data_IF_115809018783
#
_entry.id   IF_115809018783
#
_cell.length_a   1.000
_cell.length_b   1.000
_cell.length_c   1.000
_cell.angle_alpha   90.00
_cell.angle_beta   90.00
_cell.angle_gamma   90.00
#
_symmetry.space_group_name_H-M   'P 1'
#
loop_
_entity.id
_entity.type
_entity.pdbx_description
1 polymer ?
#
# COMPACT_ATOMS: atom_id res chain seq x y z
N UNK A 1 -22.93 15.01 -17.05
CA UNK A 1 -24.45 15.82 -16.71
C UNK A 1 -24.18 16.11 -15.79
N UNK A 2 -24.97 16.52 -15.24
CA UNK A 2 -25.24 16.85 -14.04
C UNK A 2 -26.15 16.09 -12.75
N UNK A 3 -25.74 15.49 -11.80
CA UNK A 3 -26.49 15.40 -10.86
C UNK A 3 -26.71 16.59 -10.06
N UNK A 4 -28.22 16.47 -9.49
CA UNK A 4 -28.45 17.81 -8.55
C UNK A 4 -28.07 16.73 -7.07
N UNK A 5 -27.28 17.51 -6.41
CA UNK A 5 -27.02 17.49 -5.26
C UNK A 5 -27.47 18.67 -4.18
N UNK A 6 -28.37 17.73 -2.83
CA UNK A 6 -28.79 19.05 -1.99
C UNK A 6 -27.85 19.82 -1.41
N UNK A 7 -26.53 19.28 -1.34
CA UNK A 7 -25.72 20.48 -0.75
C UNK A 7 -24.23 19.66 -1.19
N UNK A 8 -23.51 21.16 -1.40
CA UNK A 8 -22.28 21.48 -1.79
C UNK A 8 -21.45 20.32 -1.41
N UNK A 9 -21.61 19.84 0.07
CA UNK A 9 -20.71 19.24 0.89
C UNK A 9 -20.65 17.99 0.57
N UNK A 10 -22.19 17.28 0.02
CA UNK A 10 -22.33 16.05 0.07
C UNK A 10 -21.51 16.02 -1.40
N UNK A 11 -22.00 17.07 -2.45
CA UNK A 11 -21.08 16.56 -3.68
C UNK A 11 -19.54 16.96 -3.80
N UNK A 12 -18.88 17.07 -3.09
CA UNK A 12 -17.81 17.07 -2.70
C UNK A 12 -16.97 16.02 -2.39
N UNK A 13 -18.01 15.41 -1.15
CA UNK A 13 -17.62 14.25 -0.85
C UNK A 13 -17.66 13.26 -1.66
N UNK A 14 -18.28 13.23 -2.32
CA UNK A 14 -19.16 11.70 -3.37
C UNK A 14 -18.32 12.31 -4.61
N UNK A 15 -17.47 13.58 -5.69
CA UNK A 15 -16.02 13.60 -6.02
C UNK A 15 -15.00 12.71 -5.28
N UNK A 16 -14.54 13.11 -3.98
CA UNK A 16 -13.21 12.46 -3.94
C UNK A 16 -13.60 11.01 -3.87
N UNK A 17 -14.38 10.68 -3.43
CA UNK A 17 -14.59 9.19 -3.72
C UNK A 17 -14.49 8.51 -4.66
N UNK A 18 -15.11 9.42 -5.47
CA UNK A 18 -15.26 8.94 -7.07
C UNK A 18 -13.73 8.83 -7.68
N UNK A 19 -12.75 9.93 -7.38
CA UNK A 19 -11.51 9.86 -7.77
C UNK A 19 -10.68 8.74 -7.37
N UNK A 20 -11.19 7.90 -6.74
CA UNK A 20 -10.01 6.58 -6.23
C UNK A 20 -10.48 5.56 -7.01
N UNK A 21 -9.21 4.87 -7.37
CA UNK A 21 -8.97 3.40 -8.16
C UNK A 21 -10.21 2.59 -8.07
N UNK A 22 -11.61 2.06 -9.16
CA UNK A 22 -12.56 1.35 -8.88
C UNK A 22 -14.06 1.73 -8.22
N UNK A 23 -14.04 3.12 -8.00
CA UNK A 23 -14.92 3.37 -7.28
C UNK A 23 -15.42 4.20 -8.59
N UNK A 24 -16.61 4.44 -8.74
CA UNK A 24 -17.41 4.80 -9.19
C UNK A 24 -18.49 5.45 -8.62
N UNK A 25 -19.18 6.75 -9.08
CA UNK A 25 -20.18 7.54 -8.50
C UNK A 25 -21.45 7.00 -7.43
N UNK A 26 -21.43 5.89 -8.27
CA UNK A 26 -22.76 5.85 -7.41
C UNK A 26 -22.45 4.61 -6.21
N UNK A 27 -20.98 4.05 -6.53
CA UNK A 27 -20.24 3.41 -5.19
C UNK A 27 -20.18 4.68 -4.61
N UNK A 28 -19.54 5.47 -5.13
CA UNK A 28 -19.22 6.60 -4.29
C UNK A 28 -20.07 7.32 -3.07
N UNK A 29 -21.47 7.68 -3.79
CA UNK A 29 -22.96 8.20 -2.87
C UNK A 29 -23.03 6.92 -2.03
N UNK A 30 -22.82 5.58 -2.33
CA UNK A 30 -23.13 4.98 -1.14
C UNK A 30 -22.25 5.04 0.10
N UNK A 31 -21.41 4.90 -0.48
CA UNK A 31 -19.99 5.32 0.64
C UNK A 31 -20.17 6.26 1.70
N UNK A 32 -20.27 7.52 1.00
CA UNK A 32 -20.65 8.67 1.87
C UNK A 32 -21.68 8.39 2.86
N UNK A 33 -22.74 8.01 1.94
CA UNK A 33 -23.90 7.94 2.55
C UNK A 33 -24.20 7.30 3.86
N UNK A 34 -23.19 6.33 4.19
CA UNK A 34 -22.53 5.43 4.82
C UNK A 34 -22.47 5.58 5.53
N UNK A 35 -21.33 6.52 5.42
CA UNK A 35 -20.46 8.13 6.85
C UNK A 35 -21.23 8.50 7.18
N UNK A 36 -22.66 9.38 6.32
CA UNK A 36 -22.95 9.84 7.14
C UNK A 36 -23.97 9.86 8.57
N UNK A 37 -24.15 8.63 8.63
CA UNK A 37 -25.02 7.55 9.38
C UNK A 37 -24.02 7.50 10.78
N UNK A 38 -22.71 7.74 10.26
CA UNK A 38 -21.61 7.31 11.59
C UNK A 38 -21.92 8.55 12.43
N UNK A 39 -21.12 8.62 13.67
CA UNK A 39 -21.76 9.72 14.43
C UNK A 39 -19.62 10.03 14.06
N UNK A 40 -19.77 12.04 14.37
CA UNK A 40 -18.80 12.81 13.86
C UNK A 40 -17.52 11.92 14.49
N UNK A 41 -17.45 11.10 15.71
CA UNK A 41 -16.21 10.71 16.37
C UNK A 41 -15.73 10.10 15.01
N UNK A 42 -16.77 8.97 14.63
CA UNK A 42 -15.89 7.80 13.93
C UNK A 42 -15.80 8.56 12.32
N UNK A 43 -16.10 9.30 11.64
CA UNK A 43 -15.61 10.19 10.85
C UNK A 43 -14.45 10.73 11.01
N UNK A 44 -14.23 11.62 11.86
CA UNK A 44 -13.18 12.12 12.19
C UNK A 44 -12.04 10.86 12.07
N UNK A 45 -12.17 9.88 13.05
CA UNK A 45 -11.34 8.80 12.89
C UNK A 45 -10.67 8.18 11.45
N UNK A 46 -11.54 7.86 10.72
CA UNK A 46 -11.03 7.17 9.22
C UNK A 46 -10.33 8.43 8.90
N UNK A 47 -11.18 9.59 8.77
CA UNK A 47 -10.52 10.52 7.75
C UNK A 47 -9.17 10.86 8.46
N UNK A 48 -8.67 10.85 9.91
CA UNK A 48 -7.64 11.51 10.80
C UNK A 48 -6.65 10.12 10.08
N UNK A 49 -7.21 8.81 9.97
CA UNK A 49 -6.02 8.21 9.56
C UNK A 49 -5.89 7.93 8.59
N UNK A 50 -6.33 8.25 7.52
CA UNK A 50 -5.58 8.68 6.35
C UNK A 50 -4.54 9.49 5.76
N UNK A 51 -5.52 10.83 6.59
CA UNK A 51 -4.28 12.09 6.59
C UNK A 51 -2.56 11.84 7.47
N UNK A 52 -2.94 11.09 8.63
CA UNK A 52 -1.72 10.79 9.45
C UNK A 52 -0.76 9.87 8.70
N UNK A 53 -1.16 8.81 7.82
CA UNK A 53 -0.78 7.91 7.18
C UNK A 53 -0.20 8.51 6.04
N UNK A 54 -0.70 9.35 5.49
CA UNK A 54 0.25 9.87 4.14
C UNK A 54 1.00 11.32 4.42
N UNK A 55 1.00 11.73 5.68
CA UNK A 55 1.77 12.65 6.33
C UNK A 55 3.01 11.99 7.22
N UNK A 56 2.96 11.34 7.47
CA UNK A 56 3.97 10.19 8.90
C UNK A 56 4.52 9.00 8.37
N UNK A 57 3.51 8.75 7.25
CA UNK A 57 4.64 7.04 6.97
C UNK A 57 6.14 7.29 6.01
N UNK A 58 7.15 6.17 6.63
CA UNK A 58 8.00 6.40 6.42
C UNK A 58 8.07 5.42 4.76
N UNK A 59 9.38 5.36 4.55
CA UNK A 59 10.00 4.60 3.58
C UNK A 59 11.55 3.59 4.26
N UNK A 60 11.19 2.30 4.54
CA UNK A 60 12.40 1.96 4.67
C UNK A 60 13.71 2.19 3.65
N UNK A 61 14.76 2.83 4.65
CA UNK A 61 16.04 3.16 3.77
C UNK A 61 16.74 1.87 3.25
N UNK A 62 16.79 1.02 3.51
CA UNK A 62 17.14 -0.53 2.97
C UNK A 62 16.33 -1.13 2.01
N UNK A 63 15.08 -1.31 2.59
CA UNK A 63 14.13 -2.06 1.12
C UNK A 63 13.16 -1.09 0.53
N UNK A 64 12.74 0.18 1.05
CA UNK A 64 12.10 0.63 0.66
C UNK A 64 10.60 0.71 0.46
N UNK A 65 10.25 -0.21 1.80
CA UNK A 65 9.16 -1.17 2.13
C UNK A 65 8.49 0.04 2.80
N UNK A 66 7.09 0.33 2.99
CA UNK A 66 6.65 1.15 3.93
C UNK A 66 6.57 0.86 5.60
N UNK A 67 7.04 1.60 5.90
CA UNK A 67 7.45 1.32 7.27
C UNK A 67 7.34 3.09 8.17
N UNK A 68 6.98 2.74 9.30
CA UNK A 68 6.71 3.27 10.86
C UNK A 68 8.42 4.28 11.49
N UNK A 69 9.18 3.62 10.52
CA UNK A 69 10.25 3.98 11.11
C UNK A 69 11.41 4.23 9.99
N UNK A 70 12.61 4.39 10.02
CA UNK A 70 13.43 4.41 8.96
C UNK A 70 14.23 3.09 8.51
N UNK A 71 14.26 2.19 9.51
CA UNK A 71 13.96 0.80 9.02
C UNK A 71 13.07 -0.48 9.14
N UNK A 72 12.78 -1.24 8.76
CA UNK A 72 11.43 -1.38 8.72
C UNK A 72 11.65 -2.75 9.67
N UNK A 73 10.32 -3.37 10.44
CA UNK A 73 11.18 -4.82 11.09
C UNK A 73 11.22 -5.73 10.48
N UNK A 74 11.00 -5.83 9.10
CA UNK A 74 11.76 -7.07 8.29
C UNK A 74 13.40 -6.95 8.29
N UNK A 75 13.99 -5.74 7.92
CA UNK A 75 15.69 -5.34 7.77
C UNK A 75 15.92 -4.85 9.16
N UNK A 76 15.45 -4.51 9.95
CA UNK A 76 15.86 -4.88 11.31
C UNK A 76 16.02 -6.20 12.22
N UNK A 77 14.99 -7.26 11.49
CA UNK A 77 15.24 -8.35 12.11
C UNK A 77 16.27 -9.31 11.94
N UNK A 78 17.25 -9.77 12.75
CA UNK A 78 18.47 -9.97 13.21
C UNK A 78 18.13 -11.66 12.49
N UNK A 79 17.34 -12.28 12.90
CA UNK A 79 16.62 -13.76 12.34
C UNK A 79 16.66 -14.01 10.88
N UNK A 80 16.39 -12.70 10.28
CA UNK A 80 16.49 -12.89 8.44
C UNK A 80 17.45 -12.97 8.09
N UNK A 81 17.54 -14.00 6.82
CA UNK A 81 18.56 -13.99 6.05
C UNK A 81 18.89 -13.19 4.96
N UNK A 82 19.76 -12.30 5.38
CA UNK A 82 20.40 -10.90 4.28
C UNK A 82 21.21 -11.56 3.23
N UNK A 83 21.22 -12.28 2.96
CA UNK A 83 21.93 -12.88 1.31
C UNK A 83 20.95 -13.58 0.44
N UNK A 84 19.62 -13.36 0.87
CA UNK A 84 18.51 -13.53 -0.25
C UNK A 84 17.24 -12.07 0.20
N UNK A 85 17.20 -11.96 -1.53
CA UNK A 85 16.48 -10.39 -1.58
C UNK A 85 15.38 -10.78 -2.47
N UNK A 86 14.24 -10.44 -2.13
CA UNK A 86 13.03 -10.57 -3.06
C UNK A 86 12.74 -9.24 -3.75
N UNK A 87 12.77 -9.09 -4.96
CA UNK A 87 12.59 -7.67 -5.11
C UNK A 87 10.84 -7.78 -5.46
N UNK A 88 10.51 -6.82 -5.38
CA UNK A 88 8.92 -7.02 -5.43
C UNK A 88 8.52 -5.21 -5.72
N UNK A 89 7.44 -5.58 -6.39
CA UNK A 89 6.66 -3.80 -7.10
C UNK A 89 6.34 -3.09 -6.28
N UNK A 90 5.74 -3.45 -5.15
CA UNK A 90 4.90 -2.91 -4.06
C UNK A 90 5.02 -3.41 -2.66
N UNK A 91 3.83 -2.74 -2.08
CA UNK A 91 3.81 -3.26 -0.52
C UNK A 91 2.80 -4.64 -0.80
N UNK A 92 1.60 -4.23 -1.43
CA UNK A 92 1.27 -5.42 -1.75
C UNK A 92 1.82 -7.07 -1.78
N UNK A 93 3.12 -6.76 -2.77
CA UNK A 93 3.69 -8.08 -2.87
C UNK A 93 4.55 -8.40 -1.50
N UNK A 94 4.83 -8.00 -0.93
CA UNK A 94 5.64 -7.95 0.74
C UNK A 94 4.61 -8.47 1.11
N UNK A 95 3.59 -8.36 1.44
CA UNK A 95 2.09 -8.66 1.97
C UNK A 95 1.54 -10.22 1.63
N UNK A 96 1.67 -10.01 0.60
CA UNK A 96 1.06 -11.37 -0.10
C UNK A 96 2.52 -12.65 0.14
N UNK A 97 3.82 -12.33 0.08
CA UNK A 97 4.88 -13.24 0.45
C UNK A 97 4.82 -13.65 1.62
N UNK A 98 5.12 -12.85 2.62
CA UNK A 98 4.95 -12.60 4.34
C UNK A 98 3.72 -13.46 4.74
N UNK A 99 2.70 -13.31 3.87
CA UNK A 99 1.57 -14.26 4.37
C UNK A 99 1.71 -15.74 4.52
N UNK A 100 2.66 -16.36 3.34
CA UNK A 100 2.74 -17.38 3.68
C UNK A 100 3.80 -18.24 4.75
N UNK A 101 4.58 -17.09 5.10
CA UNK A 101 5.08 -17.47 6.26
C UNK A 101 6.39 -18.31 6.22
N UNK A 102 6.88 -18.58 4.55
CA UNK A 102 8.07 -19.46 4.49
C UNK A 102 8.88 -18.48 4.15
N UNK A 103 9.02 -17.26 3.73
CA UNK A 103 10.04 -16.74 2.91
C UNK A 103 10.81 -15.96 4.25
N UNK A 104 11.96 -16.06 4.49
CA UNK A 104 12.88 -15.51 5.66
C UNK A 104 14.19 -14.58 4.63
N UNK A 105 13.90 -14.14 3.87
CA UNK A 105 14.80 -12.96 3.25
C UNK A 105 14.76 -12.18 3.43
N UNK A 106 15.28 -11.12 2.75
CA UNK A 106 14.49 -9.65 2.79
C UNK A 106 14.17 -9.09 1.47
N UNK A 107 13.64 -8.01 1.27
CA UNK A 107 12.97 -7.49 0.24
C UNK A 107 13.90 -6.23 -0.45
N UNK A 108 13.42 -5.53 -1.71
CA UNK A 108 13.76 -4.43 -2.47
C UNK A 108 12.42 -4.34 -2.82
N UNK A 109 12.01 -2.99 -2.86
CA UNK A 109 10.37 -2.71 -2.94
C UNK A 109 10.68 -1.47 -3.93
N UNK A 110 10.51 -1.91 -5.27
CA UNK A 110 10.35 -0.95 -6.43
C UNK A 110 9.69 0.76 -6.52
N UNK A 111 8.74 0.19 -5.82
CA UNK A 111 8.05 1.22 -5.61
C UNK A 111 6.99 1.56 -6.60
N UNK A 112 6.11 3.08 -6.59
CA UNK A 112 4.93 2.89 -7.34
C UNK A 112 5.86 3.71 -9.05
N UNK A 113 6.85 3.71 -8.99
CA UNK A 113 7.17 4.31 -9.91
C UNK A 113 7.10 3.33 -10.73
N UNK A 114 7.49 2.50 -11.16
CA UNK A 114 7.22 1.12 -12.54
C UNK A 114 5.75 0.90 -12.76
N UNK A 115 6.25 1.25 -14.18
CA UNK A 115 5.16 0.60 -14.94
C UNK A 115 4.38 -1.01 -14.30
N UNK A 116 3.57 -1.27 -14.39
CA UNK A 116 3.42 -2.96 -14.53
C UNK A 116 4.16 -3.70 -15.44
N UNK A 117 4.23 -4.83 -14.82
CA UNK A 117 4.79 -5.94 -14.79
C UNK A 117 4.12 -7.04 -15.59
N UNK A 118 3.22 -6.71 -16.89
CA UNK A 118 2.03 -7.57 -16.89
C UNK A 118 2.46 -9.06 -16.78
N UNK A 119 1.59 -9.72 -16.26
CA UNK A 119 1.73 -11.35 -16.26
C UNK A 119 2.92 -11.79 -14.79
N UNK A 120 3.34 -10.59 -14.46
CA UNK A 120 4.56 -11.19 -13.55
C UNK A 120 4.50 -11.00 -12.06
N UNK A 121 3.53 -12.13 -11.20
CA UNK A 121 3.35 -12.55 -9.83
C UNK A 121 4.45 -12.15 -8.97
N UNK A 122 3.90 -11.67 -7.75
CA UNK A 122 5.02 -11.80 -6.45
C UNK A 122 5.98 -12.85 -6.21
N UNK A 123 5.82 -14.13 -6.80
CA UNK A 123 6.29 -15.25 -6.80
C UNK A 123 7.78 -15.03 -7.96
N UNK A 124 7.12 -14.72 -9.08
CA UNK A 124 8.07 -14.66 -10.04
C UNK A 124 9.07 -14.04 -9.87
N UNK A 125 8.71 -12.27 -9.30
CA UNK A 125 9.74 -11.17 -8.78
C UNK A 125 11.05 -11.97 -7.86
N UNK A 126 10.31 -12.56 -6.89
CA UNK A 126 11.34 -13.43 -5.43
C UNK A 126 12.11 -14.40 -6.38
N UNK A 127 11.75 -14.72 -7.77
CA UNK A 127 12.92 -15.61 -8.02
C UNK A 127 13.94 -15.20 -8.99
N UNK A 128 13.96 -13.95 -8.97
CA UNK A 128 14.86 -12.71 -9.95
C UNK A 128 16.16 -13.04 -8.84
N UNK A 129 16.18 -12.54 -7.41
CA UNK A 129 17.62 -12.16 -6.75
C UNK A 129 17.51 -13.69 -5.95
N UNK A 130 18.84 -14.32 -6.12
CA UNK A 130 19.59 -14.87 -4.74
C UNK A 130 21.10 -14.28 -4.65
N UNK A 131 21.09 -13.74 -3.88
CA UNK A 131 22.47 -12.98 -3.66
C UNK A 131 23.45 -14.13 -3.42
N UNK A 132 24.35 -14.05 -3.87
CA UNK A 132 25.42 -14.60 -3.90
C UNK A 132 25.88 -13.95 -3.78
N UNK A 133 25.74 -14.34 -4.09
CA UNK A 133 26.61 -13.95 -4.29
C UNK A 133 26.84 -13.32 -4.67
N UNK A 134 27.46 -13.40 -4.55
CA UNK A 134 27.32 -12.83 -5.03
C UNK A 134 27.67 -12.56 -5.66
N UNK A 135 27.04 -12.46 -6.38
CA UNK A 135 26.99 -12.87 -7.04
C UNK A 135 27.15 -12.73 -7.35
N UNK A 136 26.84 -11.97 -7.41
CA UNK A 136 26.28 -11.34 -7.31
C UNK A 136 26.41 -10.63 -7.86
N UNK A 137 26.73 -11.48 -7.83
CA UNK A 137 26.94 -10.92 -7.44
C UNK A 137 27.12 -10.70 -7.49
#
# INVERSE_FOLDING_TARGET
MNQQYPSVLLEKAVGEFSKLPGIGRKTAMRLVLHLLRQDTATVEAFGNSIITLKREVKYCKVCHNISDTETCQICANPQRDASTVCVVENIRDVMAVEATQQYRGLYHVLGGVISPMDGVGPSDLCLLYTSPSPRDS
#
